data_IF_592832029237
#
_entry.id   IF_592832029237
#
_cell.length_a   1.000
_cell.length_b   1.000
_cell.length_c   1.000
_cell.angle_alpha   90.00
_cell.angle_beta   90.00
_cell.angle_gamma   90.00
#
_symmetry.space_group_name_H-M   'P 1'
#
loop_
_entity.id
_entity.type
_entity.pdbx_description
1 polymer ?
#
# COMPACT_ATOMS: atom_id res chain seq x y z
N UNK A 1 1.74 -7.89 -40.35
CA UNK A 1 2.32 -8.09 -39.73
C UNK A 1 2.17 -5.58 -39.09
N UNK A 2 2.29 -4.83 -40.56
CA UNK A 2 3.05 -3.03 -40.45
C UNK A 2 1.37 -2.92 -38.96
N UNK A 3 0.18 -3.34 -39.71
CA UNK A 3 -0.76 -3.21 -38.85
C UNK A 3 -1.10 -3.55 -37.52
N UNK A 4 -0.62 -4.50 -36.93
CA UNK A 4 -0.54 -5.38 -35.89
C UNK A 4 0.23 -4.51 -35.31
N UNK A 5 1.50 -4.18 -35.42
CA UNK A 5 2.41 -3.18 -34.81
C UNK A 5 2.19 -2.11 -34.38
N UNK A 6 1.60 -1.53 -35.13
CA UNK A 6 0.59 0.16 -34.79
C UNK A 6 -0.36 -0.08 -34.31
N UNK A 7 -1.04 -1.08 -34.00
CA UNK A 7 -1.84 -1.12 -33.07
C UNK A 7 -1.67 -1.31 -31.65
N UNK A 8 -0.89 -2.41 -31.48
CA UNK A 8 0.36 -2.49 -30.01
C UNK A 8 0.76 -1.23 -29.89
N UNK A 9 1.48 -0.68 -30.63
CA UNK A 9 2.31 0.47 -30.23
C UNK A 9 1.29 1.64 -29.43
N UNK A 10 0.36 1.71 -30.29
CA UNK A 10 -0.80 2.72 -29.60
C UNK A 10 -1.57 2.50 -28.54
N UNK A 11 -1.72 1.40 -28.81
CA UNK A 11 -2.37 0.60 -26.79
C UNK A 11 -1.32 0.97 -25.56
N UNK A 12 0.46 0.75 -26.15
CA UNK A 12 1.12 1.04 -25.11
C UNK A 12 1.53 2.40 -25.00
N UNK A 13 1.01 3.30 -25.79
CA UNK A 13 1.61 4.94 -25.50
C UNK A 13 -0.15 5.06 -24.57
N UNK A 14 -0.79 4.43 -24.90
CA UNK A 14 -2.31 5.09 -24.00
C UNK A 14 -2.19 4.02 -22.86
N UNK A 15 -1.71 3.00 -22.15
CA UNK A 15 -1.63 2.37 -21.35
C UNK A 15 -0.61 3.08 -20.58
N UNK A 16 0.68 3.31 -20.98
CA UNK A 16 1.80 4.24 -19.92
C UNK A 16 1.73 5.91 -19.80
N UNK A 17 1.11 6.10 -20.42
CA UNK A 17 0.48 7.85 -20.52
C UNK A 17 -0.29 8.02 -19.19
N UNK A 18 -0.59 6.66 -18.87
CA UNK A 18 -1.36 6.79 -17.33
C UNK A 18 -0.39 6.90 -16.18
N UNK A 19 0.64 6.36 -16.69
CA UNK A 19 1.43 5.80 -15.80
C UNK A 19 2.40 7.01 -15.07
N UNK A 20 2.41 7.68 -16.24
CA UNK A 20 3.37 9.24 -15.75
C UNK A 20 2.71 10.06 -14.37
N UNK A 21 1.31 9.76 -14.26
CA UNK A 21 0.95 10.50 -13.10
C UNK A 21 1.15 9.81 -11.56
N UNK A 22 0.89 8.34 -11.99
CA UNK A 22 1.14 7.50 -10.66
C UNK A 22 2.53 6.75 -10.72
N UNK A 23 3.61 7.50 -10.53
CA UNK A 23 5.17 7.20 -10.34
C UNK A 23 5.80 5.80 -10.11
N UNK A 24 4.99 5.17 -9.41
CA UNK A 24 5.58 4.31 -8.74
C UNK A 24 4.62 2.52 -8.76
N UNK A 25 3.73 2.71 -9.84
CA UNK A 25 2.90 1.62 -10.28
C UNK A 25 3.04 1.10 -11.72
N UNK A 26 3.08 -0.05 -12.09
CA UNK A 26 3.61 -0.67 -13.28
C UNK A 26 2.52 -1.36 -13.79
N UNK A 27 1.91 -0.74 -15.11
CA UNK A 27 0.78 -1.95 -15.75
C UNK A 27 1.37 -2.43 -16.56
N UNK A 28 0.93 -3.96 -16.49
CA UNK A 28 1.86 -4.96 -17.66
C UNK A 28 0.56 -5.47 -18.07
N UNK A 29 0.88 -5.83 -19.49
CA UNK A 29 -0.17 -6.67 -20.03
C UNK A 29 0.36 -7.89 -20.94
N UNK A 30 0.57 -9.45 -20.51
CA UNK A 30 0.96 -10.16 -21.21
C UNK A 30 -0.15 -11.36 -21.88
N UNK A 31 0.31 -11.84 -22.90
CA UNK A 31 -0.66 -12.43 -23.56
C UNK A 31 -0.40 -13.58 -22.94
N UNK A 32 -1.29 -15.03 -23.21
CA UNK A 32 -1.79 -16.36 -22.84
C UNK A 32 -0.39 -17.51 -22.74
N UNK A 33 0.41 -16.79 -23.97
CA UNK A 33 1.87 -17.61 -23.89
C UNK A 33 2.67 -16.98 -22.95
N UNK A 34 2.59 -15.94 -22.19
CA UNK A 34 3.59 -15.25 -21.30
C UNK A 34 3.89 -14.26 -21.62
N UNK A 35 3.90 -13.85 -22.82
CA UNK A 35 4.89 -12.56 -23.70
C UNK A 35 3.70 -11.35 -22.93
N UNK A 36 5.03 -10.37 -23.66
CA UNK A 36 4.59 -8.79 -23.59
C UNK A 36 3.49 -8.28 -24.97
N UNK A 37 2.31 -7.72 -24.10
CA UNK A 37 1.37 -7.12 -25.12
C UNK A 37 1.53 -5.67 -25.08
N UNK A 38 2.11 -5.39 -23.33
CA UNK A 38 2.45 -4.02 -23.22
C UNK A 38 3.62 -3.83 -22.32
N UNK A 39 5.00 -3.15 -22.34
CA UNK A 39 5.56 -2.98 -21.58
C UNK A 39 6.12 -1.10 -21.49
N UNK A 40 6.89 -0.79 -20.56
CA UNK A 40 7.38 0.47 -20.77
C UNK A 40 8.71 0.91 -22.10
N UNK A 41 9.47 -0.54 -21.33
CA UNK A 41 10.30 -0.65 -22.61
C UNK A 41 9.67 -1.66 -23.75
N UNK A 42 9.57 -0.55 -25.43
CA UNK A 42 8.88 -1.05 -26.32
C UNK A 42 9.58 -2.20 -26.65
N UNK A 43 10.68 -2.51 -26.57
CA UNK A 43 12.17 -3.55 -27.62
C UNK A 43 11.25 -5.12 -26.83
N UNK A 44 10.74 -5.26 -25.65
CA UNK A 44 10.39 -5.98 -25.12
C UNK A 44 8.76 -6.82 -25.77
N UNK A 45 8.01 -5.84 -26.27
CA UNK A 45 6.72 -6.07 -26.95
C UNK A 45 7.05 -7.27 -27.24
N UNK A 46 5.92 -8.46 -27.43
CA UNK A 46 6.00 -9.71 -28.21
C UNK A 46 7.22 -10.61 -27.49
N UNK A 47 7.97 -10.15 -26.63
CA UNK A 47 9.24 -11.17 -25.92
C UNK A 47 8.87 -11.63 -25.00
N UNK A 48 8.85 -12.51 -24.16
CA UNK A 48 9.23 -12.83 -22.56
C UNK A 48 10.43 -12.81 -21.56
N UNK A 49 10.52 -12.18 -20.49
CA UNK A 49 11.20 -12.17 -19.36
C UNK A 49 11.35 -13.51 -18.36
N UNK A 50 11.87 -13.59 -17.63
CA UNK A 50 11.71 -13.96 -16.25
C UNK A 50 10.00 -13.34 -15.48
N UNK A 51 10.20 -12.03 -15.39
CA UNK A 51 9.13 -11.47 -14.80
C UNK A 51 7.69 -12.01 -15.58
N UNK A 52 7.59 -12.24 -16.67
CA UNK A 52 6.40 -12.27 -17.38
C UNK A 52 5.84 -13.70 -17.17
N UNK A 53 6.67 -14.62 -17.23
CA UNK A 53 7.19 -16.13 -16.59
C UNK A 53 6.50 -16.43 -15.47
N UNK A 54 7.42 -15.26 -14.16
CA UNK A 54 6.94 -15.22 -13.02
C UNK A 54 5.29 -14.79 -12.97
N UNK A 55 5.01 -14.07 -13.29
CA UNK A 55 3.47 -13.50 -13.17
C UNK A 55 2.73 -14.41 -13.96
N UNK A 56 2.59 -15.22 -14.81
CA UNK A 56 1.96 -16.54 -15.57
C UNK A 56 1.59 -17.55 -14.31
N UNK A 57 3.14 -17.61 -14.05
CA UNK A 57 2.97 -18.88 -13.05
C UNK A 57 2.54 -18.39 -12.02
N UNK A 58 2.36 -17.92 -11.46
CA UNK A 58 2.21 -17.37 -10.02
C UNK A 58 0.26 -16.69 -10.01
N UNK A 59 -0.11 -16.33 -11.21
CA UNK A 59 -1.33 -16.18 -11.59
C UNK A 59 -2.42 -17.26 -11.39
N UNK A 60 -3.42 -17.35 -10.46
CA UNK A 60 -4.40 -17.97 -10.48
C UNK A 60 -5.78 -17.52 -10.55
N UNK A 61 -6.99 -17.90 -10.96
CA UNK A 61 -8.31 -17.45 -11.28
C UNK A 61 -8.94 -17.02 -9.74
N UNK A 62 -8.29 -17.54 -8.87
CA UNK A 62 -8.82 -17.77 -7.51
C UNK A 62 -8.39 -16.60 -6.31
N UNK A 63 -6.77 -16.36 -7.07
CA UNK A 63 -5.65 -15.92 -6.47
C UNK A 63 -5.55 -14.74 -7.04
N UNK A 64 -6.28 -13.80 -7.47
CA UNK A 64 -5.93 -12.60 -8.55
C UNK A 64 -4.87 -11.63 -7.88
N UNK A 65 -4.95 -11.39 -6.79
CA UNK A 65 -3.77 -10.74 -5.91
C UNK A 65 -2.58 -11.94 -5.26
N UNK A 66 -1.13 -11.50 -5.50
CA UNK A 66 0.11 -12.74 -5.38
C UNK A 66 1.25 -11.41 -5.41
N UNK A 67 2.18 -11.99 -4.63
CA UNK A 67 3.73 -11.20 -4.44
C UNK A 67 4.75 -11.89 -5.01
N UNK A 68 5.24 -11.01 -5.64
CA UNK A 68 6.48 -11.14 -6.84
C UNK A 68 7.52 -10.39 -6.18
N UNK A 69 8.61 -11.12 -5.25
CA UNK A 69 9.40 -10.85 -4.76
C UNK A 69 8.83 -9.66 -4.01
N UNK A 70 9.46 -8.03 -4.13
CA UNK A 70 9.54 -6.96 -3.25
C UNK A 70 7.89 -5.97 -4.13
N UNK A 71 7.21 -6.51 -4.55
CA UNK A 71 5.78 -6.72 -5.40
C UNK A 71 4.67 -7.05 -4.89
N UNK A 72 4.13 -6.00 -5.32
CA UNK A 72 2.56 -6.74 -4.90
C UNK A 72 2.42 -6.97 -6.72
N UNK A 73 1.82 -8.24 -7.19
CA UNK A 73 0.98 -8.01 -8.26
C UNK A 73 -0.59 -8.37 -8.30
N UNK A 74 -1.09 -7.32 -8.78
CA UNK A 74 -2.93 -7.93 -8.79
C UNK A 74 -3.33 -7.84 -10.62
N UNK A 75 -3.54 -8.79 -10.59
CA UNK A 75 -4.22 -9.18 -12.18
C UNK A 75 -5.20 -9.89 -12.30
N UNK A 76 -5.69 -9.54 -13.47
CA UNK A 76 -7.32 -10.19 -14.33
C UNK A 76 -6.96 -10.45 -15.63
N UNK A 77 -7.94 -11.65 -16.20
CA UNK A 77 -7.86 -12.44 -17.43
C UNK A 77 -8.67 -11.25 -18.42
N UNK A 78 -8.78 -10.65 -19.29
CA UNK A 78 -10.04 -10.20 -20.29
C UNK A 78 -10.23 -11.05 -20.63
N UNK A 79 -11.77 -11.36 -21.22
CA UNK A 79 -12.50 -12.23 -21.51
C UNK A 79 -12.35 -12.79 -22.83
N UNK A 80 -11.89 -11.36 -23.62
CA UNK A 80 -11.69 -11.13 -25.31
C UNK A 80 -11.13 -12.04 -25.18
N UNK A 81 -9.50 -11.05 -25.11
CA UNK A 81 -8.42 -11.24 -25.68
C UNK A 81 -7.51 -12.37 -25.09
N UNK A 82 -8.08 -12.92 -23.65
CA UNK A 82 -7.45 -13.88 -22.88
C UNK A 82 -6.09 -12.79 -22.88
N UNK A 83 -6.04 -11.73 -22.64
CA UNK A 83 -4.67 -11.11 -21.62
C UNK A 83 -4.29 -11.24 -20.40
N UNK A 84 -3.73 -11.15 -19.80
CA UNK A 84 -3.43 -11.03 -18.39
C UNK A 84 -2.87 -9.64 -18.27
N UNK A 85 -3.92 -9.05 -17.66
CA UNK A 85 -3.48 -7.53 -17.17
C UNK A 85 -3.42 -7.46 -15.52
N UNK A 86 -1.97 -6.28 -15.56
CA UNK A 86 -1.25 -7.09 -14.46
C UNK A 86 -0.74 -5.35 -13.89
N UNK A 87 -1.76 -4.67 -12.42
CA UNK A 87 -0.93 -4.39 -12.21
C UNK A 87 0.24 -4.25 -11.16
N UNK A 88 1.73 -3.98 -11.09
CA UNK A 88 2.50 -4.50 -10.02
C UNK A 88 2.71 -2.93 -9.26
N UNK A 89 3.02 -2.89 -7.88
CA UNK A 89 3.24 -2.08 -7.22
C UNK A 89 4.17 -2.17 -6.13
N UNK A 90 5.51 -1.89 -5.53
CA UNK A 90 6.46 -2.02 -4.43
C UNK A 90 5.49 -1.79 -3.52
N UNK A 91 5.81 -3.17 -2.46
CA UNK A 91 5.18 -3.36 -1.35
C UNK A 91 5.32 -2.09 -0.26
N UNK A 92 7.35 -1.77 -0.50
CA UNK A 92 7.09 -0.53 0.28
C UNK A 92 6.16 1.17 0.04
N UNK A 93 5.54 1.12 -1.11
CA UNK A 93 5.30 2.29 -1.23
C UNK A 93 3.06 1.67 -0.17
N UNK A 94 3.05 0.31 -0.53
CA UNK A 94 1.67 0.28 0.34
C UNK A 94 2.04 0.35 1.80
N UNK A 95 3.52 -0.10 2.80
CA UNK A 95 3.59 0.24 3.76
C UNK A 95 3.81 1.54 3.96
N UNK A 96 4.65 2.55 3.33
CA UNK A 96 4.60 4.11 3.59
C UNK A 96 3.62 4.72 3.44
N UNK A 97 2.31 4.26 2.51
CA UNK A 97 0.96 4.85 2.61
C UNK A 97 0.22 4.54 4.05
N UNK A 98 0.35 3.42 4.01
CA UNK A 98 -0.05 2.55 5.40
C UNK A 98 0.70 3.67 6.88
N UNK A 99 1.87 3.86 6.76
CA UNK A 99 2.25 4.71 7.65
C UNK A 99 2.58 6.25 7.48
N UNK A 100 1.96 6.79 6.71
CA UNK A 100 1.71 7.92 6.55
C UNK A 100 0.09 8.44 7.56
N UNK A 101 -0.80 7.44 6.63
CA UNK A 101 -2.16 7.12 7.53
C UNK A 101 -2.04 7.27 8.93
N UNK A 102 -1.10 6.15 9.42
CA UNK A 102 -1.39 5.96 10.79
C UNK A 102 -0.54 6.64 11.79
N UNK A 103 0.48 7.27 11.64
CA UNK A 103 0.90 8.59 12.16
C UNK A 103 0.47 9.40 13.07
N UNK A 104 -0.43 10.31 12.09
CA UNK A 104 -1.59 11.09 13.02
C UNK A 104 -2.19 10.98 13.80
N UNK A 105 -3.27 8.66 13.93
CA UNK A 105 -3.53 8.17 14.91
C UNK A 105 -2.55 8.28 16.05
N UNK A 106 -1.31 7.65 16.02
CA UNK A 106 -0.83 7.38 17.18
C UNK A 106 -0.13 9.22 17.70
N UNK A 107 -0.02 9.89 17.30
CA UNK A 107 -0.08 11.37 17.79
C UNK A 107 -1.36 11.48 18.41
N UNK A 108 -2.30 11.48 17.71
CA UNK A 108 -3.35 11.60 18.18
C UNK A 108 -3.72 11.19 19.87
N UNK A 109 -3.30 9.75 20.03
CA UNK A 109 -3.46 8.32 21.32
C UNK A 109 -2.23 8.91 22.22
N UNK A 110 -0.95 9.89 22.05
CA UNK A 110 0.08 10.18 22.51
C UNK A 110 -0.66 11.56 23.79
N UNK A 111 -1.61 12.08 22.88
CA UNK A 111 -1.92 13.35 23.54
C UNK A 111 -2.86 12.76 24.07
N UNK A 112 -3.99 12.21 23.67
CA UNK A 112 -5.22 11.60 25.03
C UNK A 112 -4.45 10.78 26.11
N UNK A 113 -3.49 10.00 26.07
CA UNK A 113 -3.12 9.52 26.49
C UNK A 113 -2.40 10.76 27.87
N UNK A 114 -2.00 11.25 27.46
CA UNK A 114 -0.83 12.58 28.24
C UNK A 114 -2.31 13.43 29.14
N UNK A 115 -3.04 13.56 28.80
CA UNK A 115 -4.45 14.00 29.21
C UNK A 115 -4.84 13.47 30.23
N UNK A 116 -5.57 11.98 30.29
CA UNK A 116 -5.67 11.10 30.82
C UNK A 116 -4.76 11.24 32.13
N UNK A 117 -3.36 11.35 31.88
CA UNK A 117 -2.59 11.38 33.01
C UNK A 117 -3.13 12.26 33.55
N UNK A 118 -3.04 13.25 33.08
CA UNK A 118 -3.05 15.08 33.64
C UNK A 118 -4.35 14.85 34.69
N UNK A 119 -5.28 14.54 33.78
CA UNK A 119 -6.57 14.70 34.56
C UNK A 119 -6.81 13.36 36.11
N UNK A 120 -6.03 12.62 35.62
CA UNK A 120 -6.04 11.32 36.98
C UNK A 120 -4.76 11.69 38.03
N UNK A 121 -4.36 12.91 37.58
CA UNK A 121 -2.94 13.45 38.71
C UNK A 121 -4.09 14.40 39.46
N UNK A 122 -4.86 15.50 38.80
CA UNK A 122 -5.88 16.63 39.33
C UNK A 122 -7.01 15.71 40.23
N UNK A 123 -7.48 14.73 39.73
CA UNK A 123 -8.61 14.10 40.41
C UNK A 123 -7.62 13.43 41.92
N UNK A 124 -6.77 12.62 41.85
CA UNK A 124 -5.62 12.77 42.88
C UNK A 124 -5.22 13.29 44.00
N UNK A 125 -4.78 14.52 43.39
CA UNK A 125 -4.46 15.46 43.89
C UNK A 125 -5.75 16.52 45.03
N UNK A 126 -6.77 16.57 44.10
CA UNK A 126 -7.89 17.15 44.86
C UNK A 126 -8.43 15.95 45.75
N UNK A 127 -8.90 14.58 45.95
CA UNK A 127 -9.48 13.59 46.74
C UNK A 127 -8.35 13.21 47.64
N UNK A 128 -6.75 13.50 47.54
CA UNK A 128 -6.24 13.13 48.40
C UNK A 128 -6.08 14.64 49.36
N UNK A 129 -6.61 16.00 49.31
CA UNK A 129 -6.49 17.01 49.75
C UNK A 129 -6.76 17.33 51.01
N UNK A 130 -7.84 16.80 51.14
CA UNK A 130 -8.60 16.92 52.73
C UNK A 130 -7.92 15.86 53.28
N UNK A 131 -7.07 14.68 53.25
CA UNK A 131 -6.41 14.01 53.88
C UNK A 131 -5.00 14.46 54.39
N UNK A 132 -4.57 15.54 53.65
CA UNK A 132 -3.66 16.12 53.71
C UNK A 132 -4.04 16.99 54.86
N UNK A 133 -4.95 17.71 54.85
CA UNK A 133 -5.56 18.84 55.93
C UNK A 133 -5.39 17.98 57.14
N UNK A 134 -5.89 16.98 56.92
CA UNK A 134 -6.04 16.16 58.36
C UNK A 134 -5.12 15.57 58.85
N UNK A 135 -4.30 15.34 58.03
CA UNK A 135 -2.72 14.74 58.45
C UNK A 135 -1.69 16.13 59.07
N UNK A 136 -1.74 17.27 58.74
CA UNK A 136 -1.31 18.71 59.19
C UNK A 136 -2.25 18.91 60.43
N UNK A 137 -3.51 18.87 60.60
CA UNK A 137 -3.88 18.99 62.05
C UNK A 137 -3.47 18.34 62.88
N UNK A 138 -3.73 16.98 62.87
CA UNK A 138 -3.36 15.79 63.71
C UNK A 138 -1.27 16.09 64.16
N UNK A 139 -0.78 16.21 63.40
CA UNK A 139 0.70 16.39 63.63
C UNK A 139 1.47 17.87 64.18
N UNK A 140 0.34 18.60 64.30
CA UNK A 140 -0.13 19.93 65.25
C UNK A 140 -0.65 19.86 66.18
N UNK A 141 -1.51 18.63 66.67
CA UNK A 141 -2.25 18.32 68.27
C UNK A 141 -1.41 17.97 69.29
N UNK A 142 -0.30 16.84 68.13
CA UNK A 142 0.82 16.11 68.81
C UNK A 142 2.22 16.39 68.38
#
# INVERSE_FOLDING_TARGET
>A
MASVDIALKSLNAYIHAQDENTSEQEIIIIDKNGNYVSHNDESKILQSDELAQAIKSSFSADTTTFKLDSNIATCKVESQTQWLLCSIIPESRIADKLSQNNKPIFIMLGIFAFILVVALYVILAYLLKPIRRIKKEFARVF
#
